data_IF_448447646440
#
_entry.id   IF_448447646440
#
_cell.length_a   1.000
_cell.length_b   1.000
_cell.length_c   1.000
_cell.angle_alpha   90.00
_cell.angle_beta   90.00
_cell.angle_gamma   90.00
#
_symmetry.space_group_name_H-M   'P 1'
#
loop_
_entity.id
_entity.type
_entity.pdbx_description
1 polymer ?
#
# COMPACT_ATOMS: atom_id res chain seq x y z
N UNK A 1 3.77 -9.00 9.79
CA UNK A 1 4.76 -9.97 9.36
C UNK A 1 4.58 -10.37 10.50
N UNK A 2 4.75 -12.20 10.60
CA UNK A 2 5.30 -13.13 11.79
C UNK A 2 6.80 -13.53 11.32
N UNK A 3 7.35 -13.67 12.09
CA UNK A 3 8.54 -14.82 12.52
C UNK A 3 8.95 -15.51 13.38
N UNK A 4 9.63 -16.99 13.14
CA UNK A 4 10.07 -17.94 13.93
C UNK A 4 11.16 -18.37 13.67
N UNK A 5 12.36 -18.82 14.55
CA UNK A 5 13.22 -19.43 14.34
C UNK A 5 14.59 -18.65 14.28
N UNK A 6 14.26 -17.40 14.13
CA UNK A 6 15.40 -16.04 13.77
C UNK A 6 16.46 -16.07 14.61
N UNK A 7 16.31 -16.59 15.41
CA UNK A 7 17.42 -16.47 16.75
C UNK A 7 19.08 -17.02 16.58
N UNK A 8 19.06 -18.20 15.68
CA UNK A 8 19.94 -18.86 15.29
C UNK A 8 21.09 -17.73 14.29
N UNK A 9 20.55 -17.03 13.27
CA UNK A 9 21.17 -15.65 13.05
C UNK A 9 21.95 -14.77 13.75
N UNK A 10 21.27 -14.48 14.85
CA UNK A 10 21.94 -13.71 15.61
C UNK A 10 23.54 -14.68 16.98
N UNK A 11 22.44 -15.75 17.27
CA UNK A 11 23.51 -16.34 17.97
C UNK A 11 24.79 -17.13 17.15
N UNK A 12 24.96 -17.16 15.93
CA UNK A 12 26.59 -17.57 15.48
C UNK A 12 27.30 -16.39 15.46
N UNK A 13 27.05 -15.09 16.23
CA UNK A 13 28.08 -13.99 16.22
C UNK A 13 27.82 -13.91 17.86
N UNK A 14 27.30 -14.60 18.86
CA UNK A 14 27.78 -14.40 20.33
C UNK A 14 29.35 -14.89 20.88
N UNK A 15 30.13 -13.89 21.24
CA UNK A 15 31.33 -14.42 21.67
C UNK A 15 31.18 -15.44 23.23
N UNK A 16 29.68 -15.56 23.82
CA UNK A 16 30.12 -16.69 24.60
C UNK A 16 30.40 -17.86 24.37
N UNK A 17 30.34 -18.71 23.07
CA UNK A 17 30.65 -19.48 22.44
C UNK A 17 29.62 -20.89 23.09
N UNK A 18 28.28 -19.99 23.77
CA UNK A 18 27.51 -21.21 24.40
C UNK A 18 26.35 -21.07 23.38
N UNK A 19 25.90 -22.65 22.70
CA UNK A 19 24.79 -22.65 22.10
C UNK A 19 23.43 -22.37 22.66
N UNK A 20 22.51 -21.68 22.85
CA UNK A 20 21.24 -21.24 22.92
C UNK A 20 20.55 -22.16 22.91
N UNK A 21 20.79 -23.00 24.32
CA UNK A 21 19.24 -24.23 24.16
C UNK A 21 18.15 -24.10 24.40
N UNK A 22 17.72 -22.75 24.29
CA UNK A 22 16.25 -22.47 23.94
C UNK A 22 15.53 -22.91 23.26
N UNK A 23 14.10 -23.67 23.90
CA UNK A 23 13.36 -24.19 22.83
C UNK A 23 12.89 -23.72 21.20
N UNK A 24 13.12 -22.20 21.53
CA UNK A 24 13.08 -21.03 20.44
C UNK A 24 13.80 -21.26 19.31
N UNK A 25 15.22 -21.51 19.71
CA UNK A 25 16.48 -21.85 19.02
C UNK A 25 16.57 -22.68 18.02
N UNK A 26 15.59 -24.15 18.46
CA UNK A 26 15.46 -25.37 17.65
C UNK A 26 14.24 -25.33 16.88
N UNK A 27 13.44 -24.09 16.71
CA UNK A 27 12.00 -24.18 16.20
C UNK A 27 12.91 -23.86 14.59
N UNK A 28 12.03 -24.34 13.86
CA UNK A 28 12.40 -23.59 12.39
C UNK A 28 12.17 -22.31 11.90
N UNK A 29 12.91 -21.93 11.45
CA UNK A 29 13.36 -20.32 10.54
C UNK A 29 12.05 -20.47 9.62
N UNK A 30 11.11 -19.99 9.97
CA UNK A 30 9.67 -19.23 9.17
C UNK A 30 9.24 -18.04 9.56
N UNK A 31 8.85 -17.38 7.98
CA UNK A 31 8.78 -16.04 7.93
C UNK A 31 7.20 -16.09 7.05
N UNK A 32 6.32 -15.34 7.44
CA UNK A 32 5.58 -15.01 6.34
C UNK A 32 4.55 -13.46 7.02
N UNK A 33 3.45 -13.13 5.62
CA UNK A 33 2.80 -12.24 5.81
C UNK A 33 1.63 -12.73 6.03
N UNK A 34 1.32 -11.73 6.62
CA UNK A 34 -0.75 -11.60 6.96
C UNK A 34 -1.08 -10.56 6.74
N UNK A 35 -2.38 -10.04 5.91
CA UNK A 35 -2.72 -9.04 5.61
C UNK A 35 -4.37 -9.21 5.61
N UNK A 36 -4.69 -8.16 5.97
CA UNK A 36 -6.24 -7.79 6.36
C UNK A 36 -6.90 -6.38 5.39
N UNK A 37 -7.46 -6.24 4.21
CA UNK A 37 -7.45 -5.49 3.35
C UNK A 37 -9.00 -5.37 3.67
N UNK A 38 -9.99 -4.33 4.57
CA UNK A 38 -11.20 -4.04 4.28
C UNK A 38 -12.18 -5.50 5.60
N UNK A 39 -11.60 -5.64 6.20
CA UNK A 39 -11.88 -6.22 7.64
C UNK A 39 -11.67 -7.99 7.15
N UNK A 40 -11.25 -7.89 5.77
CA UNK A 40 -11.56 -9.70 5.16
C UNK A 40 -10.10 -10.19 5.36
N UNK A 41 -9.48 -11.17 5.54
CA UNK A 41 -8.14 -11.90 6.25
C UNK A 41 -7.83 -12.31 4.89
N UNK A 42 -6.83 -12.21 4.00
CA UNK A 42 -6.17 -12.55 3.12
C UNK A 42 -5.39 -13.86 3.10
N UNK A 43 -5.59 -14.65 2.59
CA UNK A 43 -4.51 -15.88 2.64
C UNK A 43 -3.12 -15.84 2.95
N UNK A 44 -2.46 -16.01 4.07
CA UNK A 44 -1.24 -15.89 4.30
C UNK A 44 0.00 -15.91 3.23
N UNK A 45 0.97 -15.06 3.06
CA UNK A 45 2.35 -15.63 1.88
C UNK A 45 3.19 -15.94 3.17
N UNK A 46 3.62 -17.27 2.70
CA UNK A 46 5.12 -17.55 3.59
C UNK A 46 5.90 -17.50 2.91
N UNK A 47 7.31 -17.04 3.02
CA UNK A 47 8.04 -16.57 2.27
C UNK A 47 9.47 -17.56 2.26
N UNK A 48 9.48 -18.14 3.49
CA UNK A 48 10.10 -19.51 3.72
C UNK A 48 9.53 -20.20 5.02
N UNK A 49 9.79 -21.43 5.21
CA UNK A 49 9.22 -22.26 6.16
C UNK A 49 10.20 -23.26 6.55
N UNK A 50 11.49 -23.08 6.34
CA UNK A 50 13.08 -23.60 6.43
C UNK A 50 13.89 -22.70 6.30
N UNK A 51 14.81 -22.92 7.11
CA UNK A 51 16.45 -22.54 7.32
C UNK A 51 17.27 -22.93 6.20
N UNK A 52 17.03 -24.06 5.57
CA UNK A 52 17.63 -24.35 4.49
C UNK A 52 16.73 -23.45 3.45
N UNK A 53 15.85 -23.28 3.04
CA UNK A 53 14.72 -22.20 2.00
C UNK A 53 15.22 -20.86 2.14
N UNK A 54 15.72 -19.72 3.38
CA UNK A 54 15.99 -18.79 3.65
C UNK A 54 17.31 -18.59 3.66
N UNK A 55 18.46 -19.69 4.07
CA UNK A 55 19.52 -19.21 3.33
C UNK A 55 19.69 -19.65 1.93
N UNK A 56 18.81 -20.27 1.20
CA UNK A 56 19.04 -20.37 -0.28
C UNK A 56 18.83 -19.08 -1.29
N UNK A 57 17.46 -18.48 -0.25
CA UNK A 57 16.97 -17.19 -0.71
C UNK A 57 18.18 -16.18 -0.09
N UNK A 58 18.90 -15.77 0.77
CA UNK A 58 20.00 -15.10 1.01
C UNK A 58 20.99 -15.58 0.25
N UNK A 59 22.00 -16.54 -0.23
CA UNK A 59 22.75 -17.17 -1.27
C UNK A 59 22.50 -16.71 -2.73
N UNK A 60 21.00 -16.80 -3.13
CA UNK A 60 20.41 -16.18 -4.26
C UNK A 60 20.12 -14.55 -4.56
N UNK A 61 20.89 -14.20 -3.34
CA UNK A 61 19.86 -12.53 -3.32
C UNK A 61 18.46 -12.45 -3.92
N UNK A 62 17.71 -13.57 -3.21
CA UNK A 62 16.48 -13.31 -3.40
C UNK A 62 15.85 -12.08 -2.62
N UNK A 63 15.13 -11.35 -3.56
CA UNK A 63 14.91 -9.83 -2.81
C UNK A 63 15.70 -8.86 -3.12
N UNK A 64 16.87 -9.12 -3.48
CA UNK A 64 17.86 -7.78 -3.33
C UNK A 64 17.18 -6.50 -4.31
N UNK A 65 16.54 -7.52 -5.49
CA UNK A 65 15.84 -6.95 -6.44
C UNK A 65 14.43 -6.53 -6.01
N UNK A 66 13.55 -5.41 -6.22
CA UNK A 66 12.27 -5.08 -5.90
C UNK A 66 10.97 -6.55 -6.53
N UNK A 67 10.58 -6.85 -5.27
CA UNK A 67 9.66 -7.72 -5.86
C UNK A 67 8.21 -7.86 -5.59
N UNK A 68 7.05 -7.44 -6.52
CA UNK A 68 5.83 -7.40 -6.15
C UNK A 68 5.57 -8.71 -5.39
N UNK A 69 5.04 -8.55 -3.58
CA UNK A 69 4.53 -9.27 -3.34
C UNK A 69 3.05 -9.66 -3.60
N UNK A 70 2.36 -8.35 -3.52
CA UNK A 70 0.53 -8.56 -3.92
C UNK A 70 0.23 -7.40 -4.78
N UNK A 71 -0.87 -7.79 -5.80
CA UNK A 71 -0.87 -6.83 -6.76
C UNK A 71 -2.76 -7.00 -6.70
N UNK A 72 -3.45 -6.12 -6.20
CA UNK A 72 -5.09 -6.46 -6.94
C UNK A 72 -5.97 -5.29 -6.91
N UNK A 73 -6.87 -5.19 -7.72
CA UNK A 73 -7.68 -3.90 -7.87
C UNK A 73 -9.45 -4.66 -6.95
N UNK A 74 -9.90 -4.24 -6.36
CA UNK A 74 -11.05 -4.53 -5.47
C UNK A 74 -12.36 -3.37 -5.60
N UNK A 75 -13.26 -3.39 -6.39
CA UNK A 75 -13.92 -2.55 -6.59
C UNK A 75 -15.13 -2.27 -4.68
N UNK A 76 -14.74 -1.49 -4.05
CA UNK A 76 -15.07 -0.78 -2.82
C UNK A 76 -16.65 -0.32 -2.86
N UNK A 77 -17.30 0.33 -3.38
CA UNK A 77 -18.60 1.27 -3.57
C UNK A 77 -19.02 0.69 -5.15
N UNK A 78 -20.03 0.24 -4.96
CA UNK A 78 -21.17 -0.06 -5.89
C UNK A 78 -22.57 0.20 -5.35
N UNK A 79 -23.04 1.77 -6.28
CA UNK A 79 -24.53 1.96 -5.59
C UNK A 79 -25.17 2.60 -7.00
N UNK A 80 -26.36 2.08 -6.70
CA UNK A 80 -27.53 2.64 -7.83
C UNK A 80 -28.93 2.52 -7.26
N UNK A 81 -29.08 4.04 -7.62
CA UNK A 81 -30.56 4.50 -6.93
C UNK A 81 -31.35 5.21 -7.39
N UNK A 82 -32.02 4.81 -7.60
CA UNK A 82 -33.05 6.06 -8.68
C UNK A 82 -34.40 6.92 -7.07
N UNK A 83 -33.81 7.50 -8.00
CA UNK A 83 -34.28 9.00 -6.54
C UNK A 83 -35.71 10.05 -7.17
N UNK A 84 -36.96 9.40 -6.99
CA UNK A 84 -37.95 10.16 -7.32
C UNK A 84 -38.30 11.92 -7.09
N UNK A 85 -37.94 13.25 -7.44
CA UNK A 85 -38.18 14.18 -7.44
C UNK A 85 -39.42 14.19 -7.09
N UNK A 86 -39.43 15.49 -6.20
CA UNK A 86 -40.89 16.32 -6.08
C UNK A 86 -41.74 16.87 -7.12
N UNK A 87 -41.09 17.20 -8.28
CA UNK A 87 -41.56 17.26 -9.48
C UNK A 87 -41.70 16.35 -10.46
N UNK A 88 -41.67 14.67 -9.76
CA UNK A 88 -42.63 13.88 -10.45
C UNK A 88 -41.56 13.27 -11.67
N UNK A 89 -39.97 14.01 -11.75
CA UNK A 89 -39.13 13.28 -12.60
C UNK A 89 -38.33 12.83 -11.43
N UNK A 90 -37.50 11.61 -11.93
CA UNK A 90 -36.86 10.43 -11.59
C UNK A 90 -35.38 10.32 -11.72
N UNK A 91 -34.76 11.07 -10.85
CA UNK A 91 -33.30 10.76 -10.81
C UNK A 91 -32.26 9.78 -10.73
N UNK A 92 -31.94 8.99 -11.61
CA UNK A 92 -30.73 7.74 -11.69
C UNK A 92 -29.71 8.09 -11.38
N UNK A 93 -28.58 7.47 -9.74
CA UNK A 93 -27.75 8.12 -9.09
C UNK A 93 -26.93 6.48 -9.67
N UNK A 94 -25.68 6.59 -9.95
CA UNK A 94 -24.62 5.18 -10.30
C UNK A 94 -23.80 6.05 -9.69
N UNK A 95 -22.92 5.45 -8.43
CA UNK A 95 -21.43 5.46 -7.99
C UNK A 95 -20.90 4.13 -7.86
N UNK A 96 -19.86 4.28 -8.41
CA UNK A 96 -18.71 3.34 -8.41
C UNK A 96 -17.33 3.42 -8.02
N UNK A 97 -16.97 2.79 -7.02
CA UNK A 97 -15.50 2.90 -6.43
C UNK A 97 -14.94 1.64 -6.27
N UNK A 98 -13.65 2.18 -6.65
CA UNK A 98 -12.40 1.19 -6.89
C UNK A 98 -11.28 1.55 -5.94
N UNK A 99 -10.54 0.40 -5.44
CA UNK A 99 -9.13 0.63 -5.02
C UNK A 99 -8.27 -0.26 -5.58
N UNK A 100 -7.10 0.08 -6.24
CA UNK A 100 -5.94 -0.65 -7.04
C UNK A 100 -4.91 -0.83 -5.12
N UNK A 101 -4.15 -1.52 -5.15
CA UNK A 101 -2.95 -2.26 -4.26
C UNK A 101 -2.14 -2.78 -5.08
N UNK A 102 -0.69 -2.11 -4.76
CA UNK A 102 0.59 -3.01 -5.25
C UNK A 102 1.40 -2.40 -4.09
N UNK A 103 1.78 -4.00 -3.60
CA UNK A 103 3.19 -3.60 -2.12
C UNK A 103 3.81 -4.77 -2.94
N UNK A 104 5.30 -3.73 -2.83
CA UNK A 104 6.64 -4.34 -3.31
C UNK A 104 7.81 -4.18 -2.42
N UNK A 105 8.63 -5.12 -2.12
CA UNK A 105 9.65 -5.42 -0.91
C UNK A 105 11.00 -5.06 -2.00
N UNK A 106 11.92 -5.08 -1.36
CA UNK A 106 13.49 -5.41 -1.37
C UNK A 106 14.19 -5.25 -0.41
N UNK A 107 14.70 -6.14 0.01
CA UNK A 107 15.72 -6.59 1.51
C UNK A 107 16.91 -6.91 0.62
N UNK A 108 18.05 -6.35 1.20
CA UNK A 108 19.58 -6.25 0.85
C UNK A 108 20.05 -6.45 2.30
N UNK A 109 21.01 -7.94 2.56
CA UNK A 109 21.33 -8.05 4.00
C UNK A 109 23.11 -8.61 3.79
N UNK A 110 23.96 -7.90 4.15
CA UNK A 110 25.05 -8.35 4.38
C UNK A 110 25.38 -8.74 5.66
N UNK A 111 26.43 -9.94 5.85
CA UNK A 111 26.46 -10.87 6.67
C UNK A 111 27.86 -10.32 7.35
N UNK A 112 28.94 -9.89 6.01
CA UNK A 112 30.34 -9.43 6.23
C UNK A 112 30.28 -7.84 6.65
N UNK A 113 29.32 -7.19 6.50
CA UNK A 113 29.07 -5.71 6.45
C UNK A 113 28.04 -5.88 7.84
N UNK A 114 27.24 -6.45 8.31
CA UNK A 114 26.73 -6.90 9.43
C UNK A 114 25.24 -5.86 9.57
N UNK A 115 24.70 -5.68 8.41
CA UNK A 115 23.72 -4.23 7.92
C UNK A 115 22.94 -5.36 7.32
N UNK A 116 21.57 -4.50 7.05
CA UNK A 116 20.47 -4.75 6.70
C UNK A 116 19.72 -3.80 5.93
N UNK A 117 19.09 -3.61 5.28
CA UNK A 117 18.41 -2.64 4.20
C UNK A 117 17.00 -3.51 3.62
N UNK A 118 15.80 -2.02 3.76
CA UNK A 118 14.98 -2.80 3.54
C UNK A 118 14.08 -1.64 3.36
N UNK A 119 13.43 -1.72 1.93
CA UNK A 119 12.48 -0.78 1.42
C UNK A 119 11.04 -1.77 0.93
N UNK A 120 9.91 -1.16 1.43
CA UNK A 120 9.09 -1.61 1.25
C UNK A 120 8.22 -0.82 0.68
N UNK A 121 7.51 -0.66 -0.37
CA UNK A 121 6.33 0.34 -1.35
C UNK A 121 5.10 -0.20 -0.82
N UNK A 122 4.12 0.66 -0.62
CA UNK A 122 3.03 0.32 -0.57
C UNK A 122 2.35 1.77 -1.41
N UNK A 123 2.05 1.77 -2.62
CA UNK A 123 1.01 2.03 -3.76
C UNK A 123 -0.19 1.65 -4.02
N UNK A 124 -1.16 2.56 -3.28
CA UNK A 124 -2.53 2.53 -3.72
C UNK A 124 -3.37 3.47 -4.58
N UNK A 125 -4.20 3.01 -5.39
CA UNK A 125 -4.85 4.23 -5.91
C UNK A 125 -6.04 3.90 -5.63
N UNK A 126 -7.07 5.28 -5.49
CA UNK A 126 -8.57 5.08 -5.16
C UNK A 126 -9.24 6.47 -6.22
N UNK A 127 -9.77 5.05 -7.12
CA UNK A 127 -11.30 5.85 -7.94
C UNK A 127 -12.83 5.89 -8.05
N UNK A 128 -12.63 7.18 -7.63
CA UNK A 128 -14.42 7.06 -7.26
C UNK A 128 -15.20 7.65 -8.54
N UNK A 129 -15.97 6.91 -9.48
CA UNK A 129 -16.53 7.35 -10.47
C UNK A 129 -18.02 7.55 -10.37
N UNK A 130 -19.39 8.26 -10.48
CA UNK A 130 -20.09 7.93 -10.78
C UNK A 130 -21.06 8.95 -11.92
N UNK A 131 -22.17 9.08 -11.87
CA UNK A 131 -23.33 9.60 -12.98
C UNK A 131 -24.53 10.27 -12.13
N UNK A 132 -24.98 11.27 -12.06
CA UNK A 132 -26.10 11.81 -12.05
C UNK A 132 -27.02 11.97 -13.09
N UNK A 133 -28.00 11.23 -13.50
CA UNK A 133 -28.84 11.57 -15.10
C UNK A 133 -29.98 11.86 -14.50
N UNK A 134 -30.61 12.70 -15.21
CA UNK A 134 -32.11 13.57 -14.94
C UNK A 134 -32.96 13.21 -16.39
N UNK A 135 -33.58 12.54 -16.31
CA UNK A 135 -34.33 12.28 -18.08
C UNK A 135 -35.83 12.95 -17.83
N UNK A 136 -36.15 13.54 -18.44
CA UNK A 136 -37.45 14.65 -18.94
C UNK A 136 -37.72 14.94 -20.52
N UNK A 137 -39.13 14.66 -20.54
CA UNK A 137 -39.61 14.48 -22.11
C UNK A 137 -39.17 15.43 -23.06
N UNK A 138 -38.28 16.75 -22.24
CA UNK A 138 -37.96 17.64 -23.20
C UNK A 138 -35.91 17.03 -23.17
N UNK A 139 -35.53 17.16 -22.10
CA UNK A 139 -34.29 17.28 -22.19
C UNK A 139 -33.82 16.40 -21.10
N UNK A 140 -32.39 15.20 -21.77
CA UNK A 140 -31.79 14.38 -20.97
C UNK A 140 -30.83 15.49 -20.50
N UNK A 141 -30.07 15.16 -18.90
CA UNK A 141 -29.28 16.25 -18.36
C UNK A 141 -28.59 15.04 -17.82
N UNK A 142 -27.44 15.09 -17.90
CA UNK A 142 -26.21 13.92 -17.21
C UNK A 142 -25.18 14.52 -16.89
N UNK A 143 -24.57 14.43 -15.80
CA UNK A 143 -23.61 14.67 -15.05
C UNK A 143 -22.81 13.60 -14.53
N UNK A 144 -21.65 13.92 -15.08
CA UNK A 144 -20.49 12.51 -14.32
C UNK A 144 -19.41 13.29 -13.56
N UNK A 145 -18.74 12.66 -12.25
CA UNK A 145 -17.86 12.98 -11.35
C UNK A 145 -16.75 11.91 -11.23
N UNK A 146 -15.70 12.64 -11.37
CA UNK A 146 -14.68 11.27 -11.39
C UNK A 146 -13.73 12.19 -9.81
N UNK A 147 -13.40 10.90 -9.19
CA UNK A 147 -12.44 11.38 -8.13
C UNK A 147 -11.50 10.54 -8.23
N UNK A 148 -9.97 10.90 -8.74
CA UNK A 148 -9.12 9.73 -8.75
C UNK A 148 -7.60 9.82 -7.94
N UNK A 149 -7.20 9.50 -6.95
CA UNK A 149 -5.89 9.81 -5.93
C UNK A 149 -4.97 8.73 -6.21
N UNK A 150 -3.62 9.12 -6.23
CA UNK A 150 -2.73 7.98 -5.74
C UNK A 150 -1.84 8.05 -4.71
N UNK A 151 -1.97 7.28 -3.74
CA UNK A 151 -1.22 7.43 -2.58
C UNK A 151 0.03 6.28 -2.48
N UNK A 152 1.10 6.60 -2.26
CA UNK A 152 2.10 6.11 -2.09
C UNK A 152 2.91 6.17 -0.90
N UNK A 153 3.17 5.29 -0.34
CA UNK A 153 3.76 5.27 0.87
C UNK A 153 5.23 3.95 1.23
N UNK A 154 5.90 4.57 1.29
CA UNK A 154 7.43 4.02 1.35
C UNK A 154 7.75 4.10 2.68
N UNK A 155 8.44 2.44 3.41
CA UNK A 155 8.91 2.23 4.24
C UNK A 155 10.00 1.84 4.36
N UNK A 156 11.24 2.57 4.83
CA UNK A 156 12.73 2.66 4.75
C UNK A 156 12.93 1.90 5.73
N UNK A 157 13.69 0.80 6.13
CA UNK A 157 13.91 0.06 7.62
C UNK A 157 15.51 -0.05 7.70
N UNK A 158 16.63 0.47 8.36
CA UNK A 158 18.05 -0.56 8.40
C UNK A 158 18.30 -0.45 9.54
N UNK A 159 19.01 -1.38 9.43
CA UNK A 159 19.56 -2.37 10.67
C UNK A 159 21.37 -2.18 10.77
N UNK A 160 21.85 -2.70 11.49
CA UNK A 160 23.13 -2.50 12.18
C UNK A 160 23.03 -3.38 13.04
N UNK A 161 24.15 -4.88 13.07
CA UNK A 161 24.21 -5.24 14.19
C UNK A 161 25.51 -6.59 14.61
N UNK A 162 26.28 -5.42 13.79
CA UNK A 162 27.74 -5.47 14.47
C UNK A 162 28.19 -5.53 16.01
N UNK A 163 27.66 -4.83 16.97
CA UNK A 163 28.03 -4.63 18.17
C UNK A 163 26.67 -4.35 19.34
N UNK A 164 25.61 -3.91 18.69
CA UNK A 164 24.25 -3.99 19.12
C UNK A 164 23.47 -3.80 17.93
N UNK A 165 22.04 -4.26 18.14
CA UNK A 165 21.26 -4.27 17.32
C UNK A 165 20.30 -3.02 17.49
N UNK A 166 20.51 -1.97 16.41
CA UNK A 166 19.99 -0.89 16.11
C UNK A 166 19.57 -1.18 14.78
N UNK A 167 18.18 -0.68 15.01
CA UNK A 167 16.98 -0.75 13.84
C UNK A 167 16.44 0.44 13.68
N UNK A 168 16.61 1.43 12.72
CA UNK A 168 16.03 2.47 11.90
C UNK A 168 14.94 2.26 11.12
N UNK A 169 13.38 2.56 11.53
CA UNK A 169 12.73 2.66 10.86
C UNK A 169 12.15 4.28 10.12
N UNK A 170 11.74 4.51 8.82
CA UNK A 170 10.79 6.16 8.69
C UNK A 170 9.83 5.51 7.39
N UNK A 171 8.68 5.69 7.73
CA UNK A 171 7.58 6.00 6.86
C UNK A 171 7.27 7.12 6.46
N UNK A 172 7.62 7.42 4.77
CA UNK A 172 7.32 8.30 4.52
C UNK A 172 6.26 8.51 2.98
N UNK A 173 5.27 9.20 3.18
CA UNK A 173 4.25 9.62 2.29
C UNK A 173 4.71 10.42 0.86
N UNK A 174 4.24 10.30 -0.47
CA UNK A 174 4.98 10.79 -1.02
C UNK A 174 4.29 11.97 -1.52
N UNK A 175 4.83 13.00 -2.05
CA UNK A 175 3.79 13.99 -2.46
C UNK A 175 2.75 12.88 -3.78
N UNK A 176 1.29 13.65 -3.86
CA UNK A 176 0.87 12.78 -4.65
C UNK A 176 -0.46 13.98 -4.90
N UNK A 177 -1.12 13.56 -6.11
CA UNK A 177 -2.19 14.41 -6.75
C UNK A 177 -3.57 14.15 -6.36
N UNK A 178 -4.50 14.84 -6.41
CA UNK A 178 -5.82 14.47 -6.28
C UNK A 178 -6.76 15.23 -7.64
N UNK A 179 -7.30 14.23 -8.67
CA UNK A 179 -7.83 15.02 -9.40
C UNK A 179 -9.21 14.91 -9.52
N UNK A 180 -9.88 15.78 -9.84
CA UNK A 180 -11.52 15.61 -10.05
C UNK A 180 -11.59 16.40 -11.12
N UNK A 181 -12.66 15.32 -12.05
CA UNK A 181 -12.93 15.80 -13.16
C UNK A 181 -14.84 15.73 -12.77
N UNK A 182 -15.32 16.75 -13.51
CA UNK A 182 -17.01 16.76 -13.60
C UNK A 182 -17.31 16.98 -15.36
N UNK A 183 -18.14 15.76 -15.56
CA UNK A 183 -18.61 16.52 -17.70
C UNK A 183 -19.84 16.57 -17.17
N UNK A 184 -20.45 17.50 -17.77
CA UNK A 184 -21.76 18.00 -17.71
C UNK A 184 -22.29 17.73 -19.21
N UNK A 185 -23.11 16.73 -19.67
CA UNK A 185 -23.87 16.49 -21.22
C UNK A 185 -25.26 17.02 -20.56
N UNK A 186 -25.47 17.55 -21.90
CA UNK A 186 -27.21 17.71 -22.13
C UNK A 186 -27.34 17.92 -23.83
N UNK A 187 -28.48 16.75 -23.57
CA UNK A 187 -29.08 16.77 -24.87
C UNK A 187 -30.69 16.93 -24.98
N UNK A 188 -30.89 17.97 -25.91
CA UNK A 188 -32.36 18.29 -25.89
C UNK A 188 -33.23 17.19 -27.06
N UNK A 189 -34.27 17.01 -27.00
CA UNK A 189 -34.81 16.34 -27.76
C UNK A 189 -35.84 16.93 -28.62
N UNK A 190 -35.56 16.30 -29.67
CA UNK A 190 -35.87 17.16 -30.90
C UNK A 190 -35.14 17.85 -31.68
N UNK A 191 -34.06 18.41 -31.34
CA UNK A 191 -33.13 19.22 -31.74
C UNK A 191 -31.70 18.13 -31.77
N UNK A 192 -31.03 18.41 -32.85
CA UNK A 192 -29.90 18.03 -33.11
C UNK A 192 -28.58 18.15 -32.16
N UNK A 193 -28.86 19.23 -30.97
CA UNK A 193 -27.92 19.98 -30.05
C UNK A 193 -27.61 19.37 -29.26
N UNK A 194 -26.33 18.94 -28.88
CA UNK A 194 -25.99 18.33 -27.38
C UNK A 194 -24.58 19.37 -27.47
N UNK A 195 -24.93 19.32 -25.73
CA UNK A 195 -23.84 20.31 -24.99
C UNK A 195 -23.09 19.58 -24.05
N UNK A 196 -21.60 19.83 -24.17
CA UNK A 196 -20.69 18.80 -23.29
C UNK A 196 -19.70 20.22 -22.77
N UNK A 197 -19.94 20.03 -21.51
CA UNK A 197 -18.40 20.62 -20.78
C UNK A 197 -18.36 19.73 -19.57
N UNK A 198 -16.65 19.65 -19.90
CA UNK A 198 -16.22 18.78 -19.21
C UNK A 198 -15.10 19.92 -17.97
N UNK A 199 -14.97 20.12 -16.81
CA UNK A 199 -13.88 20.98 -15.88
C UNK A 199 -13.42 19.78 -14.65
N UNK A 200 -11.69 19.91 -14.99
CA UNK A 200 -10.92 18.92 -14.29
C UNK A 200 -10.03 20.00 -13.30
N UNK A 201 -9.98 19.73 -11.91
CA UNK A 201 -9.25 20.37 -10.92
C UNK A 201 -8.69 19.34 -10.06
N UNK A 202 -7.04 19.65 -9.99
CA UNK A 202 -6.19 18.87 -9.73
C UNK A 202 -5.25 19.73 -8.28
N UNK A 203 -5.47 18.53 -7.07
CA UNK A 203 -5.36 19.02 -6.09
C UNK A 203 -4.22 18.74 -5.30
N UNK A 204 -2.76 19.28 -5.26
CA UNK A 204 -1.52 18.70 -4.90
C UNK A 204 -1.71 18.32 -3.27
N UNK A 205 -1.00 17.37 -2.97
CA UNK A 205 -0.92 16.26 -1.28
C UNK A 205 0.32 16.47 -1.07
N UNK A 206 0.57 17.40 -0.31
CA UNK A 206 2.28 17.33 0.04
C UNK A 206 2.60 15.69 0.77
N UNK A 207 4.07 15.03 0.57
CA UNK A 207 4.47 14.49 1.16
C UNK A 207 4.57 14.84 2.74
N UNK A 208 4.70 13.65 3.37
CA UNK A 208 5.50 13.78 4.80
C UNK A 208 5.64 12.57 5.23
N UNK A 209 6.65 12.20 6.76
CA UNK A 209 7.37 11.68 7.16
C UNK A 209 7.06 11.39 8.24
N UNK A 210 6.13 10.33 8.82
CA UNK A 210 5.45 9.93 10.36
C UNK A 210 6.28 9.78 11.51
N UNK A 211 6.27 10.37 12.37
CA UNK A 211 7.05 10.35 13.64
C UNK A 211 6.67 8.83 14.09
N UNK A 212 7.68 7.84 14.44
CA UNK A 212 7.49 6.92 15.09
C UNK A 212 7.53 7.21 16.55
N UNK A 213 8.37 6.08 17.32
CA UNK A 213 8.07 5.90 18.37
C UNK A 213 10.15 6.53 19.36
N UNK A 214 10.32 7.35 20.17
CA UNK A 214 10.96 8.11 20.61
C UNK A 214 12.48 7.45 20.31
N UNK A 215 12.34 6.04 20.84
CA UNK A 215 13.44 5.18 20.46
C UNK A 215 14.12 4.64 18.96
N UNK A 216 12.91 4.12 18.43
CA UNK A 216 13.35 4.23 17.34
C UNK A 216 13.73 5.87 16.21
N UNK A 217 13.35 7.13 16.80
CA UNK A 217 14.13 8.09 16.51
C UNK A 217 15.27 8.20 16.95
N UNK A 218 15.41 7.63 18.08
CA UNK A 218 17.59 8.19 19.06
C UNK A 218 18.06 6.61 17.92
N UNK A 219 17.45 5.46 17.35
CA UNK A 219 18.45 4.47 17.01
C UNK A 219 18.65 4.89 15.24
N UNK A 220 17.81 6.00 14.58
CA UNK A 220 17.90 6.55 13.28
C UNK A 220 18.73 7.63 13.99
N UNK A 221 19.06 8.64 14.26
CA UNK A 221 19.50 9.55 14.83
C UNK A 221 21.17 8.86 14.52
N UNK A 222 21.61 7.79 15.35
CA UNK A 222 22.98 6.96 15.92
C UNK A 222 23.31 6.44 14.68
N UNK A 223 22.36 5.84 13.44
CA UNK A 223 22.90 5.44 11.81
C UNK A 223 22.96 6.70 11.16
N UNK A 224 22.04 7.39 11.08
CA UNK A 224 22.34 8.49 10.24
C UNK A 224 23.54 9.88 10.75
N UNK A 225 23.66 10.33 12.01
CA UNK A 225 24.67 10.50 12.54
C UNK A 225 26.30 10.64 12.18
N UNK A 226 26.33 9.55 11.29
CA UNK A 226 28.01 9.01 10.78
C UNK A 226 28.22 9.46 9.48
#
# INVERSE_FOLDING_TARGET
MFTTGLGYFTSLYDDSGKTDTSDEANLPATAGLELIVFGVHIRPFIMFSSQGQLMGHVWAGTGSDKTPIIQGISQMIEHLEYVPLSNGITAELNVKGTLSLDISGQIEMSLWNKNAQSIIEKNGGVSIQGSLKLDTDLVTDEVDFALITEGLLHMHSDAEFAKKIVLCMQIVFVDTNVTTTVSKNQKVHGLPHKSYTTTTRTHPVSGRTFALNQMVNEFCNTIHSR
#
